data_IF_777619678284
#
_entry.id   IF_777619678284
#
_cell.length_a   1.000
_cell.length_b   1.000
_cell.length_c   1.000
_cell.angle_alpha   90.00
_cell.angle_beta   90.00
_cell.angle_gamma   90.00
#
_symmetry.space_group_name_H-M   'P 1'
#
loop_
_entity.id
_entity.type
_entity.pdbx_description
1 polymer ?
#
# COMPACT_ATOMS: atom_id res chain seq x y z
N UNK A 1 9.73 -6.06 5.02
CA UNK A 1 9.88 -5.31 6.56
C UNK A 1 11.33 -5.29 6.59
N UNK A 2 10.91 -3.64 7.56
CA UNK A 2 12.35 -3.44 8.00
C UNK A 2 12.89 -4.33 9.08
N UNK A 3 12.06 -5.05 9.90
CA UNK A 3 12.67 -6.36 10.62
C UNK A 3 14.18 -6.84 9.93
N UNK A 4 13.82 -7.30 8.41
CA UNK A 4 14.91 -8.32 7.66
C UNK A 4 16.37 -7.67 8.40
N UNK A 5 17.01 -6.23 8.97
CA UNK A 5 17.93 -5.61 8.99
C UNK A 5 18.33 -6.37 10.85
N UNK A 6 17.66 -6.67 11.19
CA UNK A 6 17.62 -7.23 12.56
C UNK A 6 17.89 -9.46 12.47
N UNK A 7 18.83 -9.46 13.28
CA UNK A 7 19.67 -10.85 12.72
C UNK A 7 18.22 -12.14 13.29
N UNK A 8 18.09 -11.45 14.22
CA UNK A 8 17.16 -12.54 15.11
C UNK A 8 15.02 -11.96 14.77
N UNK A 9 15.19 -12.09 13.76
CA UNK A 9 13.75 -11.41 13.68
C UNK A 9 13.48 -12.41 12.04
N UNK A 10 11.97 -12.92 12.38
CA UNK A 10 11.43 -13.32 10.87
C UNK A 10 10.40 -12.32 10.21
N UNK A 11 10.53 -12.06 9.19
CA UNK A 11 9.95 -11.08 8.35
C UNK A 11 8.97 -11.82 7.39
N UNK A 12 7.54 -11.83 8.00
CA UNK A 12 6.37 -12.34 7.40
C UNK A 12 5.62 -11.64 6.48
N UNK A 13 5.71 -12.10 5.50
CA UNK A 13 4.47 -10.98 4.27
C UNK A 13 3.31 -12.04 3.97
N UNK A 14 2.67 -11.27 4.91
CA UNK A 14 1.22 -11.70 5.24
C UNK A 14 0.34 -12.36 3.98
N UNK A 15 -1.03 -12.62 4.29
CA UNK A 15 -2.31 -12.93 3.27
C UNK A 15 -2.83 -12.17 3.17
N UNK A 16 -2.61 -10.67 3.70
CA UNK A 16 -2.84 -9.54 3.33
C UNK A 16 -2.42 -8.79 1.62
N UNK A 17 -1.63 -9.23 2.07
CA UNK A 17 -0.24 -8.71 0.81
C UNK A 17 -0.88 -9.31 -0.60
N UNK A 18 -0.34 -8.39 -1.45
CA UNK A 18 -0.24 -8.70 -2.86
C UNK A 18 1.19 -8.56 -3.39
N UNK A 19 2.13 -9.69 -3.67
CA UNK A 19 3.16 -9.66 -4.17
C UNK A 19 3.90 -9.83 -5.30
N UNK A 20 4.64 -8.84 -5.90
CA UNK A 20 5.36 -8.94 -7.58
C UNK A 20 6.27 -9.95 -7.10
N UNK A 21 6.21 -10.94 -7.49
CA UNK A 21 7.32 -11.74 -7.40
C UNK A 21 8.71 -11.46 -8.31
N UNK A 22 9.22 -10.55 -9.46
CA UNK A 22 9.93 -10.14 -10.16
C UNK A 22 10.61 -8.59 -9.08
N UNK A 23 9.82 -7.68 -8.19
CA UNK A 23 10.20 -6.68 -7.20
C UNK A 23 10.90 -7.55 -6.13
N UNK A 24 10.00 -8.76 -5.90
CA UNK A 24 10.55 -9.05 -4.59
C UNK A 24 12.08 -9.44 -4.71
N UNK A 25 12.17 -10.51 -5.88
CA UNK A 25 13.71 -11.40 -6.35
C UNK A 25 14.28 -10.12 -6.37
N UNK A 26 14.26 -8.73 -6.98
CA UNK A 26 15.36 -7.50 -6.70
C UNK A 26 15.99 -6.80 -5.61
N UNK A 27 14.66 -7.34 -4.87
CA UNK A 27 14.73 -6.75 -3.20
C UNK A 27 15.66 -7.68 -2.68
N UNK A 28 15.34 -8.84 -2.88
CA UNK A 28 16.16 -10.18 -2.36
C UNK A 28 17.64 -9.94 -2.41
N UNK A 29 17.85 -9.86 -3.96
CA UNK A 29 19.03 -9.67 -4.66
C UNK A 29 19.76 -8.15 -3.89
N UNK A 30 19.11 -6.91 -3.67
CA UNK A 30 19.90 -6.12 -3.39
C UNK A 30 19.97 -6.77 -1.78
N UNK A 31 19.19 -6.92 -1.07
CA UNK A 31 19.47 -7.04 0.46
C UNK A 31 21.31 -8.61 0.43
N UNK A 32 21.38 -9.23 -0.47
CA UNK A 32 22.18 -10.14 -0.50
C UNK A 32 23.62 -9.55 -0.96
N UNK A 33 23.63 -8.62 -2.17
CA UNK A 33 24.80 -7.90 -2.55
C UNK A 33 25.40 -6.92 -0.96
N UNK A 34 24.42 -6.72 -0.16
CA UNK A 34 24.85 -6.05 1.23
C UNK A 34 24.71 -7.20 2.12
N UNK A 35 24.90 -8.15 2.33
CA UNK A 35 25.19 -9.40 3.01
C UNK A 35 24.02 -9.38 4.29
N UNK A 36 23.42 -9.15 3.59
CA UNK A 36 21.83 -9.09 4.79
C UNK A 36 21.32 -10.76 4.18
N UNK A 37 21.47 -11.27 5.32
CA UNK A 37 20.52 -12.65 5.32
C UNK A 37 18.78 -12.48 5.11
N UNK A 38 18.72 -13.13 3.52
CA UNK A 38 17.06 -13.36 3.32
C UNK A 38 16.02 -14.61 3.86
N UNK A 39 17.17 -15.66 4.49
CA UNK A 39 16.87 -17.13 5.03
C UNK A 39 15.32 -16.97 5.91
N UNK A 40 15.04 -15.61 6.81
CA UNK A 40 14.01 -15.72 7.75
C UNK A 40 12.81 -15.15 6.87
N UNK A 41 13.06 -14.65 5.90
CA UNK A 41 11.50 -14.29 4.94
C UNK A 41 10.68 -15.32 4.42
N UNK A 42 9.27 -14.84 4.72
CA UNK A 42 8.56 -16.02 5.05
C UNK A 42 7.30 -15.76 3.86
N UNK A 43 7.05 -16.25 3.27
CA UNK A 43 5.74 -16.02 2.72
C UNK A 43 4.41 -16.63 2.92
N UNK A 44 3.10 -16.01 3.44
CA UNK A 44 1.88 -16.75 3.84
C UNK A 44 1.47 -17.65 2.19
N UNK A 45 1.02 -18.73 2.49
CA UNK A 45 0.76 -19.53 1.30
C UNK A 45 -0.70 -18.48 0.81
N UNK A 46 -1.47 -18.05 1.38
CA UNK A 46 -2.64 -17.24 1.08
C UNK A 46 -2.54 -16.30 0.44
N UNK A 47 -1.50 -15.60 0.48
CA UNK A 47 -0.82 -14.02 -0.10
C UNK A 47 -1.17 -13.74 -1.46
N UNK A 48 -1.27 -12.94 -2.28
CA UNK A 48 -1.62 -12.90 -3.66
C UNK A 48 -0.52 -12.99 -4.51
N UNK A 49 -0.40 -13.17 -5.92
CA UNK A 49 0.28 -12.73 -6.73
C UNK A 49 -0.06 -11.94 -7.05
N UNK A 50 1.13 -10.65 -8.25
CA UNK A 50 0.76 -10.05 -8.63
C UNK A 50 1.37 -10.80 -9.98
N UNK A 51 1.02 -10.28 -11.16
CA UNK A 51 1.24 -10.87 -12.46
C UNK A 51 1.41 -9.97 -13.33
N UNK A 52 2.20 -10.40 -14.59
CA UNK A 52 1.88 -9.01 -15.79
C UNK A 52 0.89 -8.77 -16.37
N UNK A 53 -0.11 -9.50 -16.56
CA UNK A 53 -1.43 -9.19 -16.37
C UNK A 53 -2.13 -8.03 -15.97
N UNK A 54 -1.98 -8.56 -14.46
CA UNK A 54 -2.29 -7.25 -13.70
C UNK A 54 -1.36 -6.02 -13.85
N UNK A 55 -0.77 -5.55 -13.63
CA UNK A 55 0.23 -4.45 -14.44
C UNK A 55 -0.46 -3.90 -15.41
N UNK A 56 -0.42 -4.72 -16.25
CA UNK A 56 -1.07 -4.24 -17.63
C UNK A 56 -2.15 -3.60 -18.19
N UNK A 57 -3.00 -4.20 -17.10
CA UNK A 57 -4.83 -4.17 -16.86
C UNK A 57 -4.68 -2.29 -15.88
N UNK A 58 -3.38 -2.60 -14.88
CA UNK A 58 -3.97 -1.13 -14.54
C UNK A 58 -3.26 -0.16 -14.66
N UNK A 59 -2.16 -0.08 -16.25
CA UNK A 59 -1.49 0.92 -17.43
C UNK A 59 -2.33 1.30 -17.94
N UNK A 60 -3.21 0.05 -18.67
CA UNK A 60 -4.56 0.07 -19.43
C UNK A 60 -6.08 1.37 -18.97
N UNK A 61 -5.85 0.73 -17.73
CA UNK A 61 -7.35 1.46 -17.23
C UNK A 61 -6.86 2.92 -16.67
N UNK A 62 -5.74 3.44 -16.49
CA UNK A 62 -5.12 4.69 -15.96
C UNK A 62 -5.37 5.10 -16.99
N UNK A 63 -4.80 5.48 -18.27
CA UNK A 63 -4.95 5.61 -19.51
C UNK A 63 -6.12 6.15 -20.08
N UNK A 64 -7.22 5.08 -19.42
CA UNK A 64 -8.18 5.26 -20.47
C UNK A 64 -9.52 5.98 -19.33
N UNK A 65 -9.07 6.37 -18.38
CA UNK A 65 -10.32 7.13 -17.53
C UNK A 65 -9.85 8.73 -17.31
N UNK A 66 -10.93 9.34 -17.52
CA UNK A 66 -10.94 10.70 -17.79
C UNK A 66 -11.04 10.83 -15.94
N UNK A 67 -11.19 10.40 -15.07
CA UNK A 67 -11.09 10.27 -13.72
C UNK A 67 -9.28 9.52 -13.21
N UNK A 68 -8.20 10.47 -13.56
CA UNK A 68 -7.31 10.33 -13.35
C UNK A 68 -6.66 9.75 -11.81
N UNK A 69 -7.10 8.49 -11.27
CA UNK A 69 -6.77 8.26 -10.06
C UNK A 69 -4.82 8.28 -9.35
N UNK A 70 -4.05 8.07 -10.15
CA UNK A 70 -2.96 8.21 -10.06
C UNK A 70 -2.24 6.97 -9.60
N UNK A 71 -2.65 6.13 -9.71
CA UNK A 71 -2.18 4.23 -9.62
C UNK A 71 -0.45 4.51 -10.03
N UNK A 72 0.27 3.63 -9.10
CA UNK A 72 1.37 3.13 -8.91
C UNK A 72 1.84 2.46 -10.60
N UNK A 73 0.99 2.26 -11.18
CA UNK A 73 0.64 1.16 -12.25
C UNK A 73 1.81 -0.18 -12.12
N UNK A 74 1.48 -0.31 -10.95
CA UNK A 74 2.25 -1.84 -10.22
C UNK A 74 1.28 -3.15 -10.08
N UNK A 75 -0.14 -2.88 -10.89
CA UNK A 75 -0.64 -4.03 -10.82
C UNK A 75 -1.94 -4.62 -9.55
N UNK A 76 -1.36 -3.58 -8.54
CA UNK A 76 -2.22 -3.71 -7.03
C UNK A 76 -3.17 -3.80 -7.16
N UNK A 77 -4.41 -2.70 -7.78
CA UNK A 77 -5.67 -2.94 -7.96
C UNK A 77 -6.38 -3.98 -8.68
N UNK A 78 -5.86 -4.47 -9.95
CA UNK A 78 -6.32 -6.04 -10.43
C UNK A 78 -6.23 -6.92 -9.72
N UNK A 79 -4.95 -6.98 -9.06
CA UNK A 79 -4.88 -7.97 -8.37
C UNK A 79 -5.26 -8.44 -7.24
N UNK A 80 -6.17 -7.16 -6.57
CA UNK A 80 -7.27 -7.26 -5.58
C UNK A 80 -8.04 -7.71 -6.00
N UNK A 81 -8.38 -6.97 -7.15
CA UNK A 81 -9.83 -7.38 -8.43
C UNK A 81 -10.24 -9.21 -8.24
N UNK A 82 -9.09 -9.51 -8.78
CA UNK A 82 -8.54 -10.89 -8.86
C UNK A 82 -9.00 -12.20 -7.51
N UNK A 83 -8.32 -11.15 -6.45
CA UNK A 83 -8.15 -12.08 -5.49
C UNK A 83 -10.08 -11.97 -4.96
N UNK A 84 -10.71 -10.97 -5.07
CA UNK A 84 -11.88 -10.63 -4.94
C UNK A 84 -13.02 -11.37 -5.41
N UNK A 85 -12.60 -11.71 -6.78
CA UNK A 85 -13.21 -12.49 -7.59
C UNK A 85 -12.95 -13.91 -7.40
N UNK A 86 -12.61 -14.42 -6.59
CA UNK A 86 -11.82 -15.74 -6.41
C UNK A 86 -10.82 -16.19 -7.56
N UNK A 87 -10.44 -15.53 -8.37
CA UNK A 87 -9.86 -16.26 -9.74
C UNK A 87 -8.19 -15.48 -9.51
N UNK A 88 -7.67 -14.99 -8.02
CA UNK A 88 -6.02 -15.10 -8.35
C UNK A 88 -5.50 -15.87 -7.92
N UNK A 89 -4.24 -15.96 -8.12
CA UNK A 89 -2.79 -16.30 -7.99
C UNK A 89 -2.53 -16.60 -6.46
N UNK A 90 -2.41 -17.58 -5.82
CA UNK A 90 -1.99 -17.46 -4.07
C UNK A 90 -0.49 -18.04 -4.77
N UNK A 91 0.52 -17.70 -3.55
CA UNK A 91 1.47 -18.16 -3.43
C UNK A 91 1.56 -19.39 -3.00
N UNK A 92 0.58 -20.38 -2.41
CA UNK A 92 0.78 -21.62 -2.33
C UNK A 92 1.02 -22.35 -3.94
N UNK A 93 0.41 -21.70 -4.74
CA UNK A 93 0.65 -22.36 -6.24
C UNK A 93 1.70 -22.07 -6.93
N UNK A 94 2.75 -21.49 -6.52
CA UNK A 94 3.95 -20.96 -6.54
C UNK A 94 4.54 -22.59 -6.26
N UNK A 95 4.46 -23.63 -5.95
CA UNK A 95 5.09 -24.84 -5.07
C UNK A 95 5.14 -25.94 -6.38
N UNK A 96 3.63 -25.50 -7.26
CA UNK A 96 3.30 -26.34 -8.49
C UNK A 96 3.73 -25.19 -9.44
N UNK A 97 4.68 -26.19 -10.64
CA UNK A 97 5.22 -25.18 -11.79
C UNK A 97 4.07 -25.20 -12.87
N UNK A 98 3.28 -26.48 -13.06
CA UNK A 98 2.05 -26.76 -14.26
C UNK A 98 1.05 -26.13 -13.85
N UNK A 99 0.68 -26.46 -12.73
CA UNK A 99 -0.97 -25.93 -11.97
C UNK A 99 -0.55 -24.15 -12.30
N UNK A 100 0.30 -23.66 -11.69
CA UNK A 100 0.58 -22.04 -11.87
C UNK A 100 0.90 -21.39 -13.15
N UNK A 101 1.37 -22.15 -14.09
CA UNK A 101 0.85 -21.98 -16.06
C UNK A 101 -0.42 -21.96 -16.34
N UNK A 102 -1.06 -23.61 -15.63
CA UNK A 102 -2.38 -24.04 -16.03
C UNK A 102 -3.46 -22.34 -15.74
N UNK A 103 -3.08 -22.25 -14.13
CA UNK A 103 -4.20 -20.81 -13.87
C UNK A 103 -3.70 -19.64 -14.57
N UNK A 104 -2.51 -19.31 -15.12
CA UNK A 104 -1.98 -18.14 -15.67
C UNK A 104 -2.85 -17.67 -16.72
N UNK A 105 -2.67 -19.17 -17.63
CA UNK A 105 -3.55 -19.16 -18.85
C UNK A 105 -4.94 -19.13 -19.23
N UNK A 106 -5.22 -19.62 -17.90
CA UNK A 106 -6.83 -19.80 -18.13
C UNK A 106 -7.03 -18.10 -17.82
N UNK A 107 -6.63 -17.57 -16.76
CA UNK A 107 -6.91 -15.84 -16.70
C UNK A 107 -6.68 -15.18 -17.30
N UNK A 108 -5.51 -15.63 -18.23
CA UNK A 108 -5.33 -14.75 -19.84
C UNK A 108 -6.63 -15.20 -20.88
N UNK A 109 -7.06 -15.99 -20.55
CA UNK A 109 -7.83 -16.15 -21.71
C UNK A 109 -9.47 -16.07 -21.47
N UNK A 110 -9.66 -15.91 -19.79
CA UNK A 110 -11.18 -14.93 -19.47
C UNK A 110 -11.07 -13.50 -19.81
N UNK A 111 -9.25 -13.16 -19.72
CA UNK A 111 -9.56 -11.58 -19.85
C UNK A 111 -9.35 -11.55 -20.90
N UNK A 112 -9.33 -12.45 -21.91
CA UNK A 112 -9.66 -12.52 -23.33
C UNK A 112 -10.97 -12.29 -24.18
N UNK A 113 -11.50 -13.39 -23.70
CA UNK A 113 -12.65 -14.00 -23.87
C UNK A 113 -13.82 -12.41 -23.47
N UNK A 114 -13.63 -12.06 -22.28
CA UNK A 114 -14.19 -11.13 -21.61
C UNK A 114 -13.79 -9.32 -22.56
N UNK A 115 -12.95 -9.38 -23.47
CA UNK A 115 -12.42 -8.19 -23.80
C UNK A 115 -11.83 -6.83 -23.01
N UNK A 116 -11.03 -7.88 -21.87
CA UNK A 116 -10.42 -6.98 -20.96
C UNK A 116 -8.90 -6.58 -21.68
N UNK A 117 -8.36 -7.51 -22.62
CA UNK A 117 -7.38 -7.54 -23.15
C UNK A 117 -7.64 -7.77 -25.07
N UNK A 118 -6.98 -7.98 -25.82
CA UNK A 118 -6.65 -8.23 -26.62
C UNK A 118 -5.99 -8.94 -27.03
N UNK A 119 -5.76 -10.04 -28.13
CA UNK A 119 -4.03 -10.87 -28.97
C UNK A 119 -2.81 -9.80 -28.90
N UNK A 120 -3.38 -8.87 -29.46
CA UNK A 120 -2.22 -7.94 -29.81
C UNK A 120 -1.62 -7.31 -28.48
N UNK A 121 -2.34 -6.75 -27.59
CA UNK A 121 -2.49 -6.42 -26.17
C UNK A 121 -1.47 -7.76 -25.34
N UNK A 122 -1.68 -9.20 -25.28
CA UNK A 122 -1.10 -9.87 -24.78
C UNK A 122 0.00 -10.34 -25.27
N UNK A 123 0.53 -9.93 -26.97
CA UNK A 123 1.72 -10.29 -26.84
C UNK A 123 2.92 -9.52 -26.29
N UNK A 124 2.68 -8.00 -25.81
CA UNK A 124 2.67 -6.92 -24.76
C UNK A 124 3.84 -7.60 -23.75
N UNK A 125 3.06 -8.53 -22.80
CA UNK A 125 2.97 -8.79 -21.94
C UNK A 125 4.17 -10.36 -22.18
N UNK A 126 3.90 -10.81 -23.39
CA UNK A 126 4.44 -12.16 -23.60
C UNK A 126 6.14 -12.20 -23.19
N UNK A 127 6.76 -11.02 -23.18
CA UNK A 127 8.03 -10.77 -23.21
C UNK A 127 8.74 -11.03 -21.35
N UNK A 128 7.30 -10.48 -20.33
CA UNK A 128 7.34 -10.28 -19.17
C UNK A 128 7.20 -11.88 -18.60
N UNK A 129 6.64 -12.48 -19.14
CA UNK A 129 6.04 -14.09 -19.01
C UNK A 129 7.39 -14.78 -18.27
N UNK A 130 8.28 -14.97 -18.80
CA UNK A 130 9.43 -16.21 -18.35
C UNK A 130 10.23 -15.36 -17.05
N UNK A 131 10.50 -14.11 -17.00
CA UNK A 131 11.49 -13.35 -16.12
C UNK A 131 10.04 -13.57 -14.71
N UNK A 132 8.59 -13.42 -15.08
CA UNK A 132 7.78 -13.88 -14.09
C UNK A 132 7.67 -15.25 -13.08
N UNK A 133 7.53 -16.37 -14.20
CA UNK A 133 7.76 -17.93 -13.98
C UNK A 133 9.16 -18.27 -13.19
N UNK A 134 10.15 -17.63 -13.69
CA UNK A 134 11.82 -17.56 -12.40
C UNK A 134 11.38 -17.00 -11.63
N UNK A 135 11.00 -16.18 -11.65
CA UNK A 135 11.26 -15.31 -10.03
C UNK A 135 10.08 -15.84 -9.52
N UNK A 136 9.18 -16.72 -9.67
CA UNK A 136 7.92 -17.27 -9.42
C UNK A 136 9.18 -19.10 -8.55
N UNK A 137 9.39 -19.14 -9.50
CA UNK A 137 10.37 -20.34 -8.78
C UNK A 137 11.54 -20.00 -8.03
N UNK A 138 11.78 -18.93 -8.01
CA UNK A 138 12.76 -18.25 -6.90
C UNK A 138 12.35 -18.11 -5.64
N UNK A 139 11.44 -17.45 -5.48
CA UNK A 139 10.68 -17.16 -4.20
C UNK A 139 9.85 -18.22 -3.42
N UNK A 140 9.29 -19.39 -4.52
CA UNK A 140 8.74 -20.98 -4.06
C UNK A 140 8.84 -21.19 -2.55
N UNK A 141 10.20 -20.92 -2.74
CA UNK A 141 11.21 -21.87 -0.92
C UNK A 141 10.76 -20.99 0.08
N UNK A 142 10.46 -19.52 -0.25
CA UNK A 142 9.87 -18.66 1.23
C UNK A 142 8.70 -18.51 1.67
N UNK A 143 8.03 -19.67 0.90
CA UNK A 143 6.69 -20.02 0.86
C UNK A 143 6.16 -21.20 2.00
N UNK A 144 5.96 -20.61 3.24
CA UNK A 144 5.75 -21.61 4.15
C UNK A 144 4.45 -21.23 5.14
N UNK A 145 4.11 -21.96 5.84
CA UNK A 145 3.07 -21.96 7.19
C UNK A 145 3.13 -21.07 7.87
N UNK A 146 2.87 -19.56 7.85
CA UNK A 146 3.04 -18.68 8.67
C UNK A 146 1.86 -18.46 10.12
N UNK A 147 1.09 -19.33 9.91
CA UNK A 147 -0.09 -18.90 10.82
C UNK A 147 0.78 -19.65 12.10
N UNK A 148 0.81 -20.94 12.19
CA UNK A 148 1.34 -21.48 13.29
C UNK A 148 2.66 -20.83 13.66
N UNK A 149 3.58 -20.15 12.71
CA UNK A 149 4.87 -19.23 13.45
C UNK A 149 4.06 -18.31 14.44
N UNK A 150 3.17 -17.66 13.55
CA UNK A 150 2.53 -16.12 14.26
C UNK A 150 1.88 -16.32 15.91
N UNK A 151 1.19 -17.58 15.59
CA UNK A 151 0.58 -17.81 17.14
C UNK A 151 1.86 -18.28 18.07
N UNK A 152 2.96 -18.55 17.58
CA UNK A 152 3.54 -19.10 18.66
C UNK A 152 4.55 -18.31 19.19
N UNK A 153 4.51 -17.00 18.61
CA UNK A 153 5.44 -15.93 19.04
C UNK A 153 4.66 -14.82 20.27
N UNK A 154 5.63 -14.73 21.22
CA UNK A 154 4.95 -13.36 22.28
C UNK A 154 5.44 -12.01 21.54
N UNK A 155 5.97 -11.53 20.45
CA UNK A 155 6.53 -10.65 20.32
C UNK A 155 6.49 -10.45 19.02
N UNK A 156 5.32 -9.47 18.56
CA UNK A 156 5.04 -9.78 16.97
C UNK A 156 4.91 -7.81 16.46
N UNK A 157 5.92 -7.30 15.91
CA UNK A 157 5.55 -6.05 15.61
C UNK A 157 5.24 -6.14 14.00
N UNK A 158 4.02 -5.69 13.85
CA UNK A 158 3.13 -5.61 12.76
C UNK A 158 3.50 -4.40 12.02
N UNK A 159 3.97 -4.26 11.00
CA UNK A 159 4.35 -3.09 10.20
C UNK A 159 3.52 -2.63 9.40
N UNK A 160 2.45 -1.67 9.28
CA UNK A 160 1.76 -1.35 8.35
C UNK A 160 1.75 -0.46 7.21
N UNK A 161 1.32 -0.26 5.98
CA UNK A 161 1.71 0.65 5.10
C UNK A 161 0.17 1.40 4.40
N UNK A 162 1.02 2.04 3.34
CA UNK A 162 0.40 3.67 3.23
C UNK A 162 -0.23 4.39 3.89
N UNK A 163 -1.49 4.55 4.74
CA UNK A 163 -2.19 5.45 5.65
C UNK A 163 -3.49 5.06 5.87
N UNK A 164 -4.17 5.85 6.70
CA UNK A 164 -5.53 5.53 7.13
C UNK A 164 -5.97 6.38 6.02
N UNK A 165 -6.44 7.77 5.13
CA UNK A 165 -6.95 8.32 4.79
C UNK A 165 -6.70 7.39 2.75
N UNK A 166 -6.39 6.47 2.76
CA UNK A 166 -5.86 5.42 1.38
C UNK A 166 -6.52 4.33 1.74
N UNK A 167 -6.94 4.28 2.94
CA UNK A 167 -8.36 3.01 3.07
C UNK A 167 -8.70 3.07 2.27
N UNK A 168 -9.32 1.57 1.57
CA UNK A 168 -10.36 1.19 0.27
C UNK A 168 -12.04 1.83 1.51
N UNK A 169 -12.14 1.73 2.55
CA UNK A 169 -13.51 1.69 2.81
C UNK A 169 -13.27 3.53 4.18
N UNK A 170 -12.76 3.58 4.26
CA UNK A 170 -12.03 4.81 5.90
C UNK A 170 -11.38 5.75 4.92
N UNK A 171 -11.13 5.61 3.69
CA UNK A 171 -9.87 6.69 3.15
C UNK A 171 -10.64 7.78 2.20
N UNK A 172 -9.62 8.50 1.09
CA UNK A 172 -10.81 9.53 0.69
C UNK A 172 -11.34 8.98 -1.17
N UNK A 173 -11.93 7.93 -0.88
CA UNK A 173 -12.48 7.21 -1.99
C UNK A 173 -13.03 8.51 -3.07
N UNK A 174 -12.49 7.85 -4.54
CA UNK A 174 -11.82 6.80 -5.32
C UNK A 174 -10.35 6.95 -4.67
N UNK A 175 -10.06 7.88 -4.41
CA UNK A 175 -8.32 7.87 -4.33
C UNK A 175 -7.91 7.34 -2.95
N UNK A 176 -7.70 6.47 -3.06
CA UNK A 176 -7.40 4.91 -2.10
C UNK A 176 -6.98 3.93 -3.15
N UNK A 177 -6.18 3.19 -2.14
CA UNK A 177 -5.60 2.07 -2.47
C UNK A 177 -6.67 0.85 -2.54
N UNK A 178 -6.50 -0.07 -3.06
CA UNK A 178 -7.24 -1.50 -3.41
C UNK A 178 -7.22 -1.93 -1.98
N UNK A 179 -6.82 -1.69 -0.70
CA UNK A 179 -6.90 -2.43 0.38
C UNK A 179 -7.06 -1.73 1.79
N UNK A 180 -6.73 -2.98 2.52
CA UNK A 180 -6.97 -1.75 4.64
C UNK A 180 -5.89 -1.58 5.07
N UNK A 181 -5.16 -0.48 4.80
CA UNK A 181 -4.27 0.05 5.75
C UNK A 181 -4.48 0.01 6.93
N UNK A 182 -5.74 0.49 7.82
CA UNK A 182 -6.27 0.83 9.25
C UNK A 182 -5.95 -0.51 9.64
N UNK A 183 -5.63 -0.49 11.33
CA UNK A 183 -5.61 -1.75 12.31
C UNK A 183 -6.84 -2.46 11.81
N UNK A 184 -7.55 -2.38 11.68
CA UNK A 184 -9.04 -3.56 11.12
C UNK A 184 -8.30 -4.29 10.30
N UNK A 185 -7.45 -4.00 9.27
CA UNK A 185 -6.75 -4.73 8.09
C UNK A 185 -5.75 -5.89 8.51
N UNK A 186 -5.31 -5.68 9.77
CA UNK A 186 -4.31 -6.74 10.49
C UNK A 186 -4.91 -7.73 10.54
N UNK A 187 -6.63 -8.31 10.87
CA UNK A 187 -7.14 -9.08 11.33
C UNK A 187 -7.61 -9.98 10.06
N UNK A 188 -7.94 -9.11 9.00
CA UNK A 188 -8.09 -9.55 7.47
C UNK A 188 -6.36 -10.23 6.95
N UNK A 189 -5.70 -8.88 7.12
CA UNK A 189 -4.13 -9.47 6.36
C UNK A 189 -3.47 -10.81 7.15
N UNK A 190 -3.43 -10.90 8.78
CA UNK A 190 -2.65 -11.81 9.50
C UNK A 190 -3.50 -12.89 9.68
N UNK A 191 -5.14 -12.88 9.57
CA UNK A 191 -5.58 -13.68 10.77
C UNK A 191 -5.38 -13.19 12.12
N UNK A 192 -4.72 -12.67 13.03
CA UNK A 192 -4.77 -12.05 14.11
C UNK A 192 -5.69 -11.38 14.66
N UNK A 193 -5.88 -12.05 15.53
CA UNK A 193 -7.52 -10.85 16.48
C UNK A 193 -7.21 -9.68 16.81
N UNK A 194 -8.08 -8.85 16.46
CA UNK A 194 -7.72 -7.42 17.43
C UNK A 194 -7.60 -7.72 18.96
N UNK A 195 -8.01 -8.48 19.53
CA UNK A 195 -8.22 -8.62 21.03
C UNK A 195 -6.54 -8.62 21.76
N UNK A 196 -6.10 -9.32 20.13
CA UNK A 196 -4.01 -9.60 20.44
C UNK A 196 -3.27 -8.10 20.56
N UNK A 197 -3.82 -7.09 20.36
CA UNK A 197 -2.92 -6.08 20.18
C UNK A 197 -2.76 -5.77 21.28
N UNK A 198 -1.85 -5.05 21.67
CA UNK A 198 -1.56 -4.40 22.83
C UNK A 198 -1.33 -2.86 22.23
N UNK A 199 -0.53 -2.82 21.40
CA UNK A 199 -0.31 -0.98 21.07
C UNK A 199 -0.20 -0.68 19.70
N UNK A 200 -1.09 -0.18 19.75
CA UNK A 200 -0.78 0.55 17.77
C UNK A 200 -0.83 2.01 18.26
N UNK A 201 0.27 1.80 17.53
CA UNK A 201 1.21 3.36 17.33
C UNK A 201 1.09 3.96 15.72
N UNK A 202 0.49 5.41 16.14
CA UNK A 202 0.09 5.94 14.95
C UNK A 202 1.70 7.05 14.54
N UNK A 203 1.97 6.69 13.26
CA UNK A 203 3.23 7.06 12.95
C UNK A 203 2.66 8.64 11.94
N UNK A 204 3.34 10.06 12.31
CA UNK A 204 2.30 11.27 11.63
C UNK A 204 3.49 11.99 11.40
N UNK A 205 3.67 12.99 10.60
CA UNK A 205 4.72 13.91 10.09
C UNK A 205 3.80 15.05 11.02
N UNK A 206 4.75 15.46 11.29
CA UNK A 206 4.49 17.19 11.68
C UNK A 206 3.41 18.08 10.82
N UNK A 207 3.83 17.78 9.68
CA UNK A 207 3.19 18.40 8.45
C UNK A 207 2.14 17.33 7.59
N UNK A 208 1.32 17.40 6.58
CA UNK A 208 0.58 16.59 6.58
C UNK A 208 1.06 17.13 4.72
N UNK A 209 1.43 15.25 3.83
CA UNK A 209 1.55 14.97 2.78
C UNK A 209 0.62 14.31 2.14
N UNK A 210 0.74 14.59 0.63
CA UNK A 210 0.09 13.37 -0.86
C UNK A 210 0.50 13.22 -1.67
N UNK A 211 0.54 11.87 -2.19
CA UNK A 211 1.08 11.25 -3.32
C UNK A 211 -0.24 11.17 -4.29
N UNK A 212 -0.50 11.83 -5.35
CA UNK A 212 -1.32 11.90 -6.52
C UNK A 212 -2.57 12.47 -6.34
N UNK A 213 -4.18 12.44 -6.98
CA UNK A 213 -5.12 13.30 -6.89
C UNK A 213 -5.44 12.98 -5.42
N UNK A 214 -6.82 13.51 -5.53
CA UNK A 214 -7.73 13.70 -4.32
C UNK A 214 -7.78 14.63 -3.40
N UNK A 215 -8.13 14.53 -2.22
CA UNK A 215 -8.78 15.98 -1.28
C UNK A 215 -7.96 16.29 -0.57
N UNK A 216 -7.05 17.44 -0.34
CA UNK A 216 -6.13 17.66 0.80
C UNK A 216 -6.29 19.26 1.17
N UNK A 217 -7.58 19.30 2.18
CA UNK A 217 -7.81 20.30 2.87
C UNK A 217 -6.82 21.58 3.10
N UNK A 218 -5.70 20.80 3.98
CA UNK A 218 -5.01 22.12 4.45
C UNK A 218 -3.93 22.18 3.47
N UNK A 219 -3.40 21.83 2.21
CA UNK A 219 -2.29 21.91 0.99
C UNK A 219 -1.77 23.23 1.06
N UNK A 220 -1.05 23.60 0.72
CA UNK A 220 -0.15 24.68 0.32
C UNK A 220 0.16 25.05 -1.37
N UNK A 221 -0.08 25.83 -1.90
CA UNK A 221 0.34 25.95 -3.46
C UNK A 221 1.78 27.08 -3.43
N UNK A 222 1.80 27.42 -2.35
CA UNK A 222 2.43 28.63 -2.35
C UNK A 222 4.06 28.16 -2.05
N UNK A 223 4.76 29.37 -1.95
CA UNK A 223 6.51 29.22 -1.18
C UNK A 223 6.23 28.05 -0.28
N UNK A 224 5.23 27.97 1.04
CA UNK A 224 5.59 27.32 1.96
C UNK A 224 5.58 26.01 1.97
N UNK A 225 4.36 25.49 1.07
CA UNK A 225 4.38 24.40 0.04
C UNK A 225 5.53 23.78 -0.80
N UNK A 226 6.28 24.56 -1.55
CA UNK A 226 7.49 24.16 -2.36
C UNK A 226 8.60 24.06 -0.94
N UNK A 227 8.73 25.27 0.21
CA UNK A 227 9.84 25.00 0.89
C UNK A 227 9.74 23.24 2.12
N UNK A 228 8.70 23.13 2.15
CA UNK A 228 8.04 21.72 2.80
C UNK A 228 8.54 20.95 2.04
N UNK A 229 8.07 20.83 0.45
CA UNK A 229 8.38 19.78 -0.04
C UNK A 229 10.16 19.32 -0.10
N UNK A 230 10.55 20.46 -1.01
CA UNK A 230 11.98 20.58 -0.71
C UNK A 230 12.75 20.13 0.42
N UNK A 231 12.62 20.68 1.72
CA UNK A 231 13.40 20.32 2.88
C UNK A 231 12.87 19.11 3.90
N UNK A 232 11.38 18.77 3.12
CA UNK A 232 10.92 17.09 3.78
C UNK A 232 11.55 16.22 2.71
N UNK A 233 12.40 16.52 1.84
CA UNK A 233 12.22 15.62 0.39
C UNK A 233 11.38 15.17 0.34
N UNK A 234 10.15 15.51 -0.14
CA UNK A 234 8.86 14.74 -0.19
C UNK A 234 8.90 14.84 -1.23
N UNK A 235 9.16 12.88 -1.71
CA UNK A 235 9.02 12.28 -2.96
C UNK A 235 8.66 10.61 -2.62
N UNK A 236 7.85 10.56 -3.67
CA UNK A 236 7.29 9.20 -3.70
C UNK A 236 8.56 8.21 -3.88
N UNK A 237 8.58 6.99 -2.68
CA UNK A 237 10.03 5.91 -3.04
C UNK A 237 9.81 5.09 -3.79
N UNK A 238 9.24 4.77 -4.30
CA UNK A 238 8.53 3.93 -5.48
C UNK A 238 8.52 4.48 -6.54
N UNK A 239 7.97 5.74 -6.72
CA UNK A 239 7.94 6.59 -8.36
C UNK A 239 8.53 7.59 -8.14
N UNK A 240 9.17 7.84 -7.31
CA UNK A 240 9.98 9.37 -7.53
C UNK A 240 9.23 10.44 -7.65
N UNK A 241 7.64 10.44 -7.85
CA UNK A 241 6.71 11.65 -7.86
C UNK A 241 7.20 12.62 -6.56
N UNK A 242 6.64 13.76 -6.71
CA UNK A 242 6.49 14.76 -5.69
C UNK A 242 5.38 14.49 -5.06
N UNK A 243 5.46 14.56 -4.08
CA UNK A 243 4.17 15.11 -2.99
C UNK A 243 3.86 16.20 -2.77
N UNK A 244 2.38 16.50 -2.96
CA UNK A 244 1.99 17.76 -2.31
C UNK A 244 1.92 17.46 -0.79
N UNK A 245 2.07 19.10 -0.21
CA UNK A 245 2.39 19.45 1.25
C UNK A 245 1.85 20.21 1.87
N UNK A 246 1.41 20.34 3.02
CA UNK A 246 0.48 21.14 3.35
C UNK A 246 0.45 21.03 4.81
N UNK A 247 0.03 22.07 5.97
CA UNK A 247 0.37 22.02 7.10
C UNK A 247 -0.57 21.07 8.00
N UNK A 248 -0.37 20.28 9.18
CA UNK A 248 -0.61 19.60 10.10
C UNK A 248 -2.18 19.69 9.61
N UNK A 249 -2.94 18.22 9.87
CA UNK A 249 -4.40 18.29 9.74
C UNK A 249 -4.77 17.53 10.90
N UNK A 250 -5.24 18.78 11.72
CA UNK A 250 -5.54 17.77 13.11
C UNK A 250 -7.23 17.31 13.47
N UNK A 251 -7.71 17.70 12.10
CA UNK A 251 -8.99 16.83 11.77
C UNK A 251 -8.70 15.46 11.13
N UNK A 252 -8.38 15.56 10.18
CA UNK A 252 -7.69 13.99 9.53
C UNK A 252 -6.83 13.45 10.62
N UNK A 253 -5.60 13.61 11.71
CA UNK A 253 -5.27 13.20 12.43
C UNK A 253 -6.10 12.90 13.53
N UNK A 254 -7.16 13.37 13.59
CA UNK A 254 -8.29 13.29 14.68
C UNK A 254 -8.81 12.09 14.19
N UNK A 255 -9.72 12.13 12.94
CA UNK A 255 -9.74 11.07 12.69
C UNK A 255 -9.06 9.53 12.49
N UNK A 256 -8.14 9.66 11.82
CA UNK A 256 -7.21 8.59 11.85
C UNK A 256 -7.19 8.11 13.22
N UNK A 257 -6.69 8.48 14.44
CA UNK A 257 -6.89 7.93 15.95
C UNK A 257 -7.56 7.21 16.02
N UNK A 258 -8.88 7.61 15.85
CA UNK A 258 -10.54 7.07 16.30
C UNK A 258 -10.38 5.88 15.40
N UNK A 259 -10.15 5.77 14.16
CA UNK A 259 -10.56 4.73 13.08
C UNK A 259 -10.00 3.42 13.48
N UNK A 260 -8.21 3.74 13.91
CA UNK A 260 -7.06 2.66 14.14
C UNK A 260 -7.65 2.40 15.42
N UNK A 261 -7.77 3.29 16.73
CA UNK A 261 -7.97 3.40 18.08
C UNK A 261 -6.28 3.10 18.87
N UNK A 262 -5.41 4.18 17.91
CA UNK A 262 -4.38 4.58 18.20
C UNK A 262 -4.56 4.53 20.15
N UNK A 263 -3.18 4.06 20.47
CA UNK A 263 -2.60 4.00 21.58
C UNK A 263 -1.66 4.90 21.98
N UNK A 264 -0.98 5.02 20.87
CA UNK A 264 -0.03 6.15 21.39
C UNK A 264 0.59 6.88 19.53
N UNK A 265 0.90 7.99 20.00
CA UNK A 265 1.53 8.67 18.66
C UNK A 265 3.03 8.81 18.28
N UNK A 266 3.76 8.77 17.11
CA UNK A 266 5.14 9.29 17.00
C UNK A 266 5.05 10.04 15.94
N UNK A 267 5.43 11.46 16.29
CA UNK A 267 5.44 12.42 15.87
C UNK A 267 6.86 12.88 15.45
N UNK A 268 6.95 12.42 13.45
CA UNK A 268 8.32 12.50 12.87
C UNK A 268 8.67 14.49 12.00
N UNK A 269 9.70 14.44 11.79
CA UNK A 269 9.41 15.29 10.72
C UNK A 269 9.44 16.69 11.37
N UNK A 270 9.52 16.81 12.63
CA UNK A 270 9.41 18.04 13.24
C UNK A 270 10.93 19.16 13.19
N UNK A 271 11.89 18.67 12.87
CA UNK A 271 13.17 19.12 12.28
C UNK A 271 13.05 20.46 11.12
N UNK A 272 12.23 19.63 10.13
CA UNK A 272 11.61 20.28 8.98
C UNK A 272 11.05 21.59 9.53
N UNK A 273 10.11 21.80 10.45
CA UNK A 273 9.23 22.76 10.66
C UNK A 273 10.50 24.21 11.46
N UNK A 274 11.96 23.70 11.65
CA UNK A 274 12.69 24.83 12.46
C UNK A 274 12.79 25.75 11.45
N UNK A 275 12.87 25.92 10.10
CA UNK A 275 12.97 27.00 9.52
C UNK A 275 12.03 27.67 8.59
N UNK A 276 10.57 27.80 9.33
CA UNK A 276 9.59 28.49 9.72
C UNK A 276 9.24 29.27 10.52
N UNK A 277 8.99 30.51 10.45
CA UNK A 277 8.69 31.70 11.32
C UNK A 277 7.55 31.56 12.13
N UNK A 278 6.48 30.92 10.67
CA UNK A 278 4.85 30.91 11.58
C UNK A 278 4.53 29.19 11.30
N UNK A 279 4.39 28.64 11.85
CA UNK A 279 3.58 27.61 11.79
C UNK A 279 2.05 27.19 12.48
N UNK A 280 1.38 26.75 11.37
CA UNK A 280 -0.21 26.45 11.11
C UNK A 280 -1.07 24.91 10.89
N UNK A 281 -1.91 25.14 12.01
CA UNK A 281 -2.38 23.71 11.88
C UNK A 281 -3.74 23.82 11.72
N UNK A 282 -4.15 22.83 10.89
CA UNK A 282 -5.74 22.96 10.19
C UNK A 282 -6.40 22.29 11.64
N UNK A 283 -7.59 23.22 12.43
CA UNK A 283 -8.09 22.87 13.34
C UNK A 283 -9.59 22.73 13.40
N UNK A 284 -10.27 22.81 11.96
CA UNK A 284 -11.30 22.94 11.61
C UNK A 284 -11.12 22.87 10.20
N UNK A 285 -12.61 22.47 9.90
CA UNK A 285 -13.26 22.98 8.03
C UNK A 285 -14.09 23.78 8.03
N UNK A 286 -14.80 24.45 6.71
CA UNK A 286 -14.99 25.02 6.13
C UNK A 286 -16.08 24.38 5.36
N UNK A 287 -17.29 23.99 4.78
CA UNK A 287 -18.39 23.44 3.92
C UNK A 287 -19.25 24.27 4.16
N UNK A 288 -19.21 24.94 2.89
CA UNK A 288 -20.66 26.22 2.56
C UNK A 288 -20.74 27.22 4.09
N UNK A 289 -21.67 27.56 4.61
CA UNK A 289 -21.77 28.06 5.72
C UNK A 289 -21.63 27.59 7.23
N UNK A 290 -21.28 25.99 7.26
CA UNK A 290 -20.87 25.66 8.06
C UNK A 290 -19.45 25.05 8.85
N UNK A 291 -19.14 25.42 9.41
CA UNK A 291 -17.89 25.13 10.51
C UNK A 291 -17.63 23.96 11.02
N UNK A 292 -16.82 23.10 10.54
CA UNK A 292 -16.46 21.29 11.00
C UNK A 292 -15.81 21.39 11.65
N UNK A 293 -15.44 20.95 13.36
CA UNK A 293 -14.24 20.52 13.96
C UNK A 293 -13.97 19.37 14.13
N UNK A 294 -15.16 18.31 13.09
CA UNK A 294 -14.88 17.08 13.22
C UNK A 294 -14.72 16.53 12.54
N UNK A 295 -14.36 15.87 11.79
CA UNK A 295 -14.65 14.72 9.99
C UNK A 295 -16.43 14.09 9.93
N UNK A 296 -16.87 14.75 9.04
CA UNK A 296 -18.01 14.32 9.03
C UNK A 296 -18.07 13.31 7.48
N UNK A 297 -18.96 12.05 7.78
CA UNK A 297 -18.73 11.37 6.54
C UNK A 297 -19.76 11.55 5.34
N UNK A 298 -20.86 12.47 5.71
CA UNK A 298 -21.55 12.72 4.96
C UNK A 298 -21.02 13.70 4.04
N UNK A 299 -20.30 14.67 4.97
CA UNK A 299 -19.34 16.01 3.93
C UNK A 299 -18.27 15.46 3.25
N UNK A 300 -17.24 14.32 3.73
CA UNK A 300 -15.98 14.12 3.62
C UNK A 300 -15.34 14.74 3.44
N UNK A 301 -14.06 14.58 2.99
CA UNK A 301 -12.48 15.47 2.47
C UNK A 301 -12.75 16.67 1.79
N UNK A 302 -13.75 15.94 0.69
CA UNK A 302 -13.60 16.55 -0.94
C UNK A 302 -14.01 17.89 -0.81
N UNK A 303 -15.02 18.22 0.19
CA UNK A 303 -15.69 19.34 -0.25
C UNK A 303 -15.38 20.33 0.63
N UNK A 304 -14.56 20.18 1.45
CA UNK A 304 -13.82 21.11 2.79
C UNK A 304 -13.17 21.89 2.88
N UNK A 305 -12.76 23.39 2.92
CA UNK A 305 -11.80 23.88 2.98
C UNK A 305 -11.20 24.39 4.63
N UNK A 306 -9.86 24.51 4.85
CA UNK A 306 -9.01 24.49 6.12
C UNK A 306 -9.77 26.13 6.83
#
# INVERSE_FOLDING_TARGET
PSGILRKDCFCILGNGMVIDPIELVDEINMLKNKEISTERILISPNAHIVTPLHKFIDIKNEEKTNNFIGTTCKGIGPCYVDKYNRVGIRAINLKNQDNLKSIFIDRVNACMSNQQITEKEYKQIESEINNFFDSCNIIKGFVKDTFNLLFSKNNILIEGAQGTLLDIDHGTYPFVTSSSPFSGGISTGLGIPLTKLENIIGIFKAYTTRVGSGPFPSELTDSYGKKLQKMGKEFGATTGRPRRCGWFDAIAAKYSCMINGLTDVALTKLDILDSFEDIKICIGYKYKKLKLDNYSEEIGFHNVKP
#
